data_IF_222590087135
#
_entry.id   IF_222590087135
#
_cell.length_a   1.000
_cell.length_b   1.000
_cell.length_c   1.000
_cell.angle_alpha   90.00
_cell.angle_beta   90.00
_cell.angle_gamma   90.00
#
_symmetry.space_group_name_H-M   'P 1'
#
loop_
_entity.id
_entity.type
_entity.pdbx_description
1 polymer ?
#
# COMPACT_ATOMS: atom_id res chain seq x y z
N UNK A 1 -9.13 -31.75 31.47
CA UNK A 1 -10.03 -30.60 31.73
C UNK A 1 -9.12 -29.53 31.47
N UNK A 2 -10.56 -28.17 31.74
CA UNK A 2 -10.86 -27.03 30.84
C UNK A 2 -9.79 -26.08 31.50
N UNK A 3 -9.27 -25.18 30.03
CA UNK A 3 -8.45 -23.68 29.98
C UNK A 3 -9.29 -22.75 30.86
N UNK A 4 -9.05 -21.22 30.25
CA UNK A 4 -7.99 -20.33 29.99
C UNK A 4 -7.04 -19.48 30.03
N UNK A 5 -6.56 -18.80 29.55
CA UNK A 5 -5.28 -17.70 29.71
C UNK A 5 -5.91 -16.32 30.06
N UNK A 6 -5.48 -15.30 30.42
CA UNK A 6 -6.11 -13.78 30.53
C UNK A 6 -4.49 -13.34 30.03
N UNK A 7 -4.33 -12.65 28.69
CA UNK A 7 -3.58 -11.75 27.97
C UNK A 7 -4.80 -10.72 27.68
N UNK A 8 -4.26 -9.82 28.60
CA UNK A 8 -4.90 -8.21 28.36
C UNK A 8 -4.67 -7.93 27.15
N UNK A 9 -5.43 -7.45 25.97
CA UNK A 9 -4.66 -6.25 25.28
C UNK A 9 -5.19 -5.19 25.78
N UNK A 10 -3.89 -4.69 25.62
CA UNK A 10 -3.87 -3.54 26.21
C UNK A 10 -4.35 -2.21 25.03
N UNK A 11 -5.55 -1.63 25.32
CA UNK A 11 -6.01 -0.85 24.15
C UNK A 11 -5.14 0.26 23.99
N UNK A 12 -4.83 0.20 22.42
CA UNK A 12 -4.04 0.84 21.97
C UNK A 12 -4.74 2.71 21.99
N UNK A 13 -3.15 3.43 22.50
CA UNK A 13 -3.26 4.75 22.89
C UNK A 13 -3.22 5.33 21.79
N UNK A 14 -3.69 6.87 21.56
CA UNK A 14 -3.89 7.58 20.91
C UNK A 14 -3.07 7.88 20.10
N UNK A 15 -2.88 7.72 18.38
CA UNK A 15 -2.10 8.02 18.26
C UNK A 15 -1.44 9.87 17.83
N UNK A 16 0.07 9.90 18.38
CA UNK A 16 0.40 11.66 18.49
C UNK A 16 0.45 11.83 17.59
N UNK A 17 0.27 13.09 17.56
CA UNK A 17 0.87 14.16 16.14
C UNK A 17 2.95 14.31 15.99
N UNK A 18 3.23 13.01 15.97
CA UNK A 18 4.71 12.44 15.20
C UNK A 18 4.95 11.22 14.96
N UNK A 19 3.63 10.23 15.17
CA UNK A 19 3.75 8.65 14.43
C UNK A 19 4.16 9.09 12.95
N UNK A 20 5.97 9.13 12.90
CA UNK A 20 6.58 8.92 11.74
C UNK A 20 6.42 7.52 10.99
N UNK A 21 5.70 6.87 10.16
CA UNK A 21 5.29 5.81 9.75
C UNK A 21 6.83 5.61 9.14
N UNK A 22 7.71 4.51 8.95
CA UNK A 22 8.75 4.35 7.97
C UNK A 22 7.99 4.45 7.11
N UNK A 23 9.13 4.78 5.63
CA UNK A 23 8.84 4.63 4.41
C UNK A 23 8.73 2.94 4.01
N UNK A 24 7.98 2.87 3.21
CA UNK A 24 7.38 1.54 2.66
C UNK A 24 8.76 1.11 1.24
N UNK A 25 9.50 0.17 1.27
CA UNK A 25 9.91 -0.13 0.08
C UNK A 25 9.05 -0.62 -0.93
N UNK A 26 8.89 0.04 -1.98
CA UNK A 26 8.59 0.11 -3.40
C UNK A 26 8.69 -1.52 -4.09
N UNK A 27 8.44 -2.35 -3.45
CA UNK A 27 8.60 -3.75 -4.02
C UNK A 27 7.74 -4.85 -3.91
N UNK A 28 7.28 -5.92 -4.38
CA UNK A 28 6.46 -7.04 -4.53
C UNK A 28 6.30 -7.71 -3.61
N UNK A 29 7.49 -8.29 -2.75
CA UNK A 29 7.82 -8.71 -1.77
C UNK A 29 7.21 -8.11 -0.37
N UNK A 30 7.63 -6.91 -0.62
CA UNK A 30 7.06 -5.70 0.48
C UNK A 30 5.13 -5.56 0.40
N UNK A 31 5.00 -5.29 -0.51
CA UNK A 31 3.48 -4.79 -0.71
C UNK A 31 2.68 -6.07 -0.27
N UNK A 32 3.32 -7.70 -1.05
CA UNK A 32 2.28 -8.70 -0.59
C UNK A 32 2.10 -8.86 0.88
N UNK A 33 3.78 -9.00 1.70
CA UNK A 33 3.50 -8.83 3.12
C UNK A 33 2.62 -8.26 3.62
N UNK A 34 2.56 -6.98 3.15
CA UNK A 34 1.76 -6.24 3.95
C UNK A 34 0.32 -6.64 3.38
N UNK A 35 -0.08 -6.62 2.34
CA UNK A 35 -1.25 -6.38 2.13
C UNK A 35 -2.25 -8.13 2.75
N UNK A 36 -1.29 -9.05 2.73
CA UNK A 36 -1.94 -10.37 2.96
C UNK A 36 -1.86 -10.43 4.84
N UNK A 37 -0.93 -9.19 5.69
CA UNK A 37 -0.87 -9.17 6.68
C UNK A 37 -2.32 -8.07 7.43
N UNK A 38 -2.90 -7.71 6.85
CA UNK A 38 -3.76 -7.12 6.63
C UNK A 38 -4.84 -8.03 6.13
N UNK A 39 -5.18 -9.25 5.87
CA UNK A 39 -6.12 -10.12 6.35
C UNK A 39 -7.09 -10.56 4.40
N UNK A 40 -5.87 -10.13 3.58
CA UNK A 40 -6.34 -10.50 2.80
C UNK A 40 -5.86 -11.13 1.91
N UNK A 41 -6.36 -12.91 1.05
CA UNK A 41 -6.24 -13.78 0.96
C UNK A 41 -5.07 -13.27 -0.57
N UNK A 42 -3.91 -14.63 0.12
CA UNK A 42 -2.74 -14.98 -1.30
C UNK A 42 -3.32 -15.34 -2.32
N UNK A 43 -4.74 -15.85 -2.61
CA UNK A 43 -5.06 -16.40 -4.17
C UNK A 43 -5.78 -15.00 -4.69
N UNK A 44 -6.33 -14.18 -3.90
CA UNK A 44 -7.27 -13.01 -4.29
C UNK A 44 -6.38 -12.17 -5.11
N UNK A 45 -5.58 -11.50 -4.42
CA UNK A 45 -4.75 -10.60 -4.90
C UNK A 45 -3.10 -10.70 -4.45
N UNK A 46 -2.31 -10.12 -5.64
CA UNK A 46 -0.76 -10.43 -5.35
C UNK A 46 -0.16 -9.07 -6.06
N UNK A 47 1.03 -8.55 -5.84
CA UNK A 47 1.77 -7.15 -6.61
C UNK A 47 2.52 -7.79 -7.24
N UNK A 48 2.69 -7.41 -8.68
CA UNK A 48 3.72 -7.81 -9.69
C UNK A 48 4.95 -6.25 -9.95
N UNK A 49 5.71 -6.56 -10.35
CA UNK A 49 6.51 -5.65 -10.65
C UNK A 49 6.49 -5.04 -12.39
N UNK A 50 6.08 -3.56 -12.94
CA UNK A 50 5.83 -3.12 -13.84
C UNK A 50 7.41 -3.20 -14.48
N UNK A 51 7.53 -3.35 -15.73
CA UNK A 51 9.09 -3.89 -16.10
C UNK A 51 9.38 -2.22 -17.03
N UNK A 52 8.18 -2.13 -17.78
CA UNK A 52 8.12 -0.70 -18.52
C UNK A 52 6.36 -0.69 -18.74
N UNK A 53 6.25 0.21 -19.43
CA UNK A 53 5.11 0.97 -20.06
C UNK A 53 4.89 0.92 -21.75
N UNK A 54 5.96 -0.37 -22.13
CA UNK A 54 5.44 -0.64 -23.49
C UNK A 54 4.52 -1.53 -23.62
N UNK A 55 4.29 -1.76 -24.65
CA UNK A 55 3.07 -2.96 -24.89
C UNK A 55 4.22 -4.60 -24.07
N UNK A 56 5.20 -4.71 -24.76
CA UNK A 56 6.10 -5.88 -24.37
C UNK A 56 6.01 -6.16 -23.03
N UNK A 57 6.70 -4.52 -22.57
CA UNK A 57 6.67 -4.85 -20.80
C UNK A 57 5.58 -5.27 -19.99
N UNK A 58 4.37 -4.47 -20.65
CA UNK A 58 2.76 -4.85 -20.03
C UNK A 58 2.47 -5.84 -20.03
N UNK A 59 2.59 -6.48 -21.66
CA UNK A 59 2.29 -8.25 -21.65
C UNK A 59 2.67 -9.17 -20.47
N UNK A 60 3.56 -8.97 -19.74
CA UNK A 60 4.35 -9.97 -18.95
C UNK A 60 3.38 -9.54 -17.52
N UNK A 61 2.76 -7.81 -17.39
CA UNK A 61 1.60 -8.19 -16.08
C UNK A 61 0.63 -8.97 -16.43
N UNK A 62 0.38 -9.70 -14.78
CA UNK A 62 -0.85 -10.77 -14.91
C UNK A 62 -2.06 -10.23 -14.73
N UNK A 63 -3.05 -10.62 -15.50
CA UNK A 63 -4.48 -10.09 -15.60
C UNK A 63 -5.48 -10.47 -14.97
N UNK A 64 -6.05 -9.95 -14.37
CA UNK A 64 -6.93 -8.82 -14.56
C UNK A 64 -5.97 -7.94 -13.58
N UNK A 65 -5.55 -6.30 -14.18
CA UNK A 65 -5.11 -5.28 -13.01
C UNK A 65 -6.03 -4.53 -12.45
N UNK A 66 -6.12 -4.62 -10.87
CA UNK A 66 -6.92 -3.97 -10.00
C UNK A 66 -6.42 -2.20 -9.81
N UNK A 67 -5.48 -2.42 -9.33
CA UNK A 67 -4.90 -0.93 -9.15
C UNK A 67 -3.03 -0.91 -10.02
N UNK A 68 -2.53 0.27 -9.25
CA UNK A 68 -1.54 0.31 -9.80
C UNK A 68 -0.52 1.02 -9.17
N UNK A 69 0.53 1.18 -8.48
CA UNK A 69 1.62 2.10 -7.60
C UNK A 69 2.65 2.27 -8.07
N UNK A 70 2.69 3.88 -7.78
CA UNK A 70 3.81 4.57 -8.48
C UNK A 70 4.39 5.54 -7.61
N UNK A 71 5.68 4.76 -7.11
CA UNK A 71 6.66 5.46 -6.52
C UNK A 71 7.56 6.51 -7.18
N UNK A 72 6.59 7.55 -7.43
CA UNK A 72 8.00 8.69 -8.07
C UNK A 72 8.57 9.83 -7.17
N UNK A 73 10.20 10.21 -7.28
CA UNK A 73 10.46 11.49 -6.68
C UNK A 73 9.44 12.70 -6.58
N UNK A 74 9.29 13.28 -4.81
CA UNK A 74 8.89 14.48 -5.01
C UNK A 74 9.19 15.46 -5.57
N UNK A 75 8.44 16.12 -6.63
CA UNK A 75 9.28 17.24 -7.48
C UNK A 75 8.45 18.20 -7.32
N UNK A 76 9.07 19.64 -6.83
CA UNK A 76 8.67 21.00 -6.45
C UNK A 76 7.96 21.46 -7.19
N UNK A 77 7.31 21.10 -8.53
CA UNK A 77 6.06 21.48 -8.91
C UNK A 77 4.77 20.79 -8.92
N UNK A 78 4.64 18.92 -8.32
CA UNK A 78 3.10 18.82 -8.36
C UNK A 78 2.83 18.86 -7.67
N UNK A 79 2.87 19.37 -5.99
CA UNK A 79 2.00 19.76 -5.30
C UNK A 79 1.41 20.96 -6.08
N UNK A 80 1.87 22.09 -7.15
CA UNK A 80 0.91 22.71 -7.47
C UNK A 80 -0.29 22.07 -8.86
N UNK A 81 -0.03 20.76 -9.28
CA UNK A 81 -0.80 20.05 -9.91
C UNK A 81 -1.71 19.47 -9.06
N UNK A 82 -1.69 19.07 -8.27
CA UNK A 82 -2.31 18.14 -6.69
C UNK A 82 -2.88 18.97 -6.38
N UNK A 83 -2.73 20.42 -5.72
CA UNK A 83 -3.62 21.57 -5.63
C UNK A 83 -5.27 21.71 -6.80
N UNK A 84 -4.79 21.52 -7.71
CA UNK A 84 -5.83 22.15 -9.16
C UNK A 84 -6.24 21.14 -9.37
N UNK A 85 -6.27 19.16 -9.05
CA UNK A 85 -6.61 18.46 -9.04
C UNK A 85 -7.67 18.13 -8.21
N UNK A 86 -7.37 18.92 -6.92
CA UNK A 86 -8.76 18.82 -5.65
C UNK A 86 -9.65 19.35 -6.02
N UNK A 87 -10.88 18.43 -6.12
CA UNK A 87 -12.29 18.94 -6.40
C UNK A 87 -12.65 19.90 -5.05
N UNK A 88 -13.14 21.36 -5.61
CA UNK A 88 -13.48 22.42 -4.56
C UNK A 88 -14.19 21.47 -3.05
N UNK A 89 -14.35 21.07 -2.12
CA UNK A 89 -14.72 20.95 -0.93
C UNK A 89 -15.78 22.01 -0.59
N UNK A 90 -17.53 21.17 -0.81
CA UNK A 90 -18.14 21.52 -0.47
C UNK A 90 -19.06 21.59 0.73
#
# INVERSE_FOLDING_TARGET
MALPSSSTPTASAPASLGERWPPLESTPAVFNQFVWSLGVPEDDVEFHDVYGLDADALDMVPQPVLAVVLCFPDPPQVHSILEEISPPIL
#
